data_IF_062315971705
#
_entry.id   IF_062315971705
#
_cell.length_a   1.000
_cell.length_b   1.000
_cell.length_c   1.000
_cell.angle_alpha   90.00
_cell.angle_beta   90.00
_cell.angle_gamma   90.00
#
_symmetry.space_group_name_H-M   'P 1'
#
loop_
_entity.id
_entity.type
_entity.pdbx_description
1 polymer ?
#
# COMPACT_ATOMS: atom_id res chain seq x y z
N UNK A 1 11.47 -11.12 9.96
CA UNK A 1 11.50 -9.83 9.38
C UNK A 1 10.67 -9.20 10.51
N UNK A 2 11.66 -8.24 11.37
CA UNK A 2 10.85 -7.48 12.34
C UNK A 2 9.03 -6.75 11.43
N UNK A 3 8.44 -6.48 12.21
CA UNK A 3 6.88 -6.00 11.54
C UNK A 3 7.12 -4.77 11.30
N UNK A 4 6.65 -4.64 10.03
CA UNK A 4 6.33 -2.84 9.51
C UNK A 4 5.92 -2.28 10.54
N UNK A 5 4.80 -2.48 11.35
CA UNK A 5 4.31 -2.15 12.47
C UNK A 5 5.15 -1.12 13.60
N UNK A 6 5.98 -2.93 13.82
CA UNK A 6 7.04 -2.20 15.05
C UNK A 6 8.21 -1.37 14.22
N UNK A 7 8.45 -1.53 13.04
CA UNK A 7 9.53 -0.13 12.46
C UNK A 7 9.03 0.61 12.67
N UNK A 8 7.67 1.26 12.22
CA UNK A 8 7.20 2.31 12.40
C UNK A 8 7.22 3.28 13.38
N UNK A 9 6.57 2.34 14.80
CA UNK A 9 6.12 2.32 16.04
C UNK A 9 8.00 3.25 16.65
N UNK A 10 8.83 2.87 16.06
CA UNK A 10 10.00 2.79 16.74
C UNK A 10 10.82 4.31 15.28
N UNK A 11 10.35 4.23 14.40
CA UNK A 11 10.82 5.96 13.94
C UNK A 11 9.83 7.22 14.42
N UNK A 12 8.59 6.59 14.89
CA UNK A 12 7.50 7.80 15.35
C UNK A 12 8.38 8.19 17.00
N UNK A 13 8.97 6.94 17.70
CA UNK A 13 9.33 7.25 19.18
C UNK A 13 10.88 7.94 18.81
N UNK A 14 11.75 7.63 17.51
CA UNK A 14 13.02 8.18 17.55
C UNK A 14 12.51 9.65 17.33
N UNK A 15 11.63 10.14 16.26
CA UNK A 15 11.16 11.33 15.77
C UNK A 15 10.87 12.48 17.29
N UNK A 16 10.08 12.18 17.91
CA UNK A 16 9.91 12.20 19.19
C UNK A 16 10.74 12.54 20.13
N UNK A 17 11.81 11.93 20.02
CA UNK A 17 13.04 12.03 21.16
C UNK A 17 13.68 13.03 19.87
N UNK A 18 14.12 12.90 19.33
CA UNK A 18 14.90 14.43 18.30
C UNK A 18 14.21 15.68 18.94
N UNK A 19 13.31 15.75 18.86
CA UNK A 19 12.07 16.85 19.00
C UNK A 19 12.09 17.35 20.49
N UNK A 20 11.97 16.54 21.26
CA UNK A 20 12.41 17.07 22.72
C UNK A 20 13.84 17.18 23.26
N UNK A 21 14.78 17.63 22.58
CA UNK A 21 16.15 17.88 23.00
C UNK A 21 16.81 16.45 23.38
N UNK A 22 16.45 15.37 23.00
CA UNK A 22 17.05 14.04 23.47
C UNK A 22 18.08 14.34 22.18
N UNK A 23 19.66 13.74 22.27
CA UNK A 23 20.58 13.88 21.52
C UNK A 23 20.36 13.06 20.43
N UNK A 24 20.33 13.16 19.25
CA UNK A 24 20.07 12.94 17.74
C UNK A 24 21.05 11.26 17.89
N UNK A 25 22.25 11.25 18.77
CA UNK A 25 22.90 10.16 19.06
C UNK A 25 22.43 9.26 19.55
N UNK A 26 21.45 9.00 20.49
CA UNK A 26 20.62 8.05 21.14
C UNK A 26 19.12 7.57 20.03
N UNK A 27 18.74 8.65 19.74
CA UNK A 27 18.07 8.03 18.15
C UNK A 27 18.92 7.44 17.39
N UNK A 28 19.81 7.77 17.11
CA UNK A 28 20.74 7.35 15.92
C UNK A 28 21.08 5.43 16.57
N UNK A 29 21.76 5.31 17.55
CA UNK A 29 21.68 4.20 18.68
C UNK A 29 20.14 3.18 18.66
N UNK A 30 19.57 3.74 18.61
CA UNK A 30 18.30 3.16 18.74
C UNK A 30 17.30 2.94 17.08
N UNK A 31 18.19 3.51 15.99
CA UNK A 31 17.78 3.17 14.61
C UNK A 31 19.13 1.77 14.23
N UNK A 32 20.06 2.18 14.96
CA UNK A 32 21.63 1.16 14.34
C UNK A 32 21.07 0.00 14.48
N UNK A 33 20.58 -0.38 15.82
CA UNK A 33 19.78 -1.79 16.67
C UNK A 33 18.87 -2.47 15.75
N UNK A 34 18.50 -1.72 14.65
CA UNK A 34 16.87 -2.62 14.21
C UNK A 34 16.80 -2.63 12.58
N UNK A 35 17.66 -1.99 11.63
CA UNK A 35 17.91 -1.90 10.67
C UNK A 35 19.49 -2.21 10.15
N UNK A 36 19.84 -4.02 10.44
CA UNK A 36 20.23 -4.19 8.91
C UNK A 36 20.01 -3.90 7.75
N UNK A 37 21.45 -3.59 6.72
CA UNK A 37 21.42 -3.18 5.48
C UNK A 37 20.44 -4.38 4.64
N UNK A 38 19.98 -5.38 4.88
CA UNK A 38 19.28 -6.45 4.24
C UNK A 38 17.66 -6.08 4.91
N UNK A 39 17.14 -6.21 5.86
CA UNK A 39 16.00 -5.57 6.06
C UNK A 39 15.61 -4.07 5.37
N UNK A 40 16.79 -3.26 5.24
CA UNK A 40 16.18 -2.10 4.52
C UNK A 40 15.77 -2.39 2.77
N UNK A 41 16.65 -3.39 2.34
CA UNK A 41 16.44 -3.61 0.80
C UNK A 41 15.35 -4.15 1.04
N UNK A 42 14.69 -5.17 1.62
CA UNK A 42 13.65 -6.06 1.65
C UNK A 42 12.38 -5.18 1.32
N UNK A 43 12.22 -3.84 2.54
CA UNK A 43 11.30 -2.80 2.85
C UNK A 43 11.07 -2.21 1.28
N UNK A 44 12.64 -2.07 0.94
CA UNK A 44 12.32 -1.25 -0.78
C UNK A 44 11.64 -1.72 -1.50
N UNK A 45 11.96 -3.19 -1.72
CA UNK A 45 12.01 -4.26 -2.65
C UNK A 45 10.24 -3.85 -2.66
N UNK A 46 10.09 -4.88 -1.53
CA UNK A 46 8.29 -4.36 -1.18
C UNK A 46 7.06 -3.29 -1.20
N UNK A 47 7.82 -2.34 -0.92
CA UNK A 47 7.57 -0.67 -1.90
C UNK A 47 7.63 -1.03 -2.82
N UNK A 48 8.42 -1.54 -4.33
CA UNK A 48 8.73 -1.27 -4.84
C UNK A 48 7.53 -1.94 -5.84
N UNK A 49 7.26 -2.86 -5.16
CA UNK A 49 6.29 -4.32 -5.74
C UNK A 49 4.72 -3.56 -5.04
N UNK A 50 4.65 -2.83 -4.29
CA UNK A 50 3.40 -2.06 -3.88
C UNK A 50 2.78 -1.39 -4.75
N UNK A 51 4.15 0.10 -5.29
CA UNK A 51 4.06 0.71 -6.25
C UNK A 51 3.56 0.29 -7.28
N UNK A 52 3.88 -0.46 -8.48
CA UNK A 52 3.93 -1.28 -9.32
C UNK A 52 2.31 -2.09 -8.99
N UNK A 53 1.84 -2.61 -8.04
CA UNK A 53 0.78 -2.91 -7.89
C UNK A 53 -0.72 -1.98 -7.79
N UNK A 54 -0.65 -0.95 -7.45
CA UNK A 54 -0.99 0.76 -7.66
C UNK A 54 -1.27 1.36 -9.09
N UNK A 55 0.09 0.91 -9.40
CA UNK A 55 -0.11 2.04 -11.18
C UNK A 55 -0.82 1.08 -11.87
N UNK A 56 -1.29 -0.45 -12.00
CA UNK A 56 -1.80 -1.23 -12.37
C UNK A 56 -3.34 -0.85 -12.10
N UNK A 57 -3.85 -0.60 -10.93
CA UNK A 57 -4.81 -0.23 -10.46
C UNK A 57 -5.44 1.07 -11.10
N UNK A 58 -4.62 1.97 -10.71
CA UNK A 58 -4.66 3.40 -11.82
C UNK A 58 -4.85 3.31 -13.12
N UNK A 59 -4.56 2.00 -13.85
CA UNK A 59 -4.76 1.83 -14.94
C UNK A 59 -6.75 1.70 -15.29
N UNK A 60 -6.94 1.10 -14.55
CA UNK A 60 -8.34 0.49 -14.42
C UNK A 60 -9.24 1.41 -14.09
N UNK A 61 -8.81 2.12 -12.96
CA UNK A 61 -9.45 3.46 -12.46
C UNK A 61 -9.66 4.44 -13.32
N UNK A 62 -8.57 4.86 -14.37
CA UNK A 62 -9.01 5.87 -15.39
C UNK A 62 -9.10 5.76 -16.42
N UNK A 63 -9.38 3.96 -16.38
CA UNK A 63 -10.01 3.87 -17.65
C UNK A 63 -11.01 4.52 -18.66
N UNK A 64 -11.06 5.35 -19.72
CA UNK A 64 -12.09 5.92 -19.88
C UNK A 64 -13.09 5.24 -20.67
N UNK A 65 -14.45 4.74 -20.35
CA UNK A 65 -15.93 4.05 -20.50
C UNK A 65 -15.98 4.39 -22.00
N UNK A 66 -15.71 5.48 -22.34
CA UNK A 66 -16.03 5.82 -23.85
C UNK A 66 -15.36 5.44 -25.17
N UNK A 67 -13.66 4.61 -24.74
CA UNK A 67 -12.86 3.92 -25.27
C UNK A 67 -13.75 2.34 -25.49
N UNK A 68 -14.91 1.93 -24.84
CA UNK A 68 -15.22 0.60 -24.76
C UNK A 68 -15.46 -0.01 -26.43
N UNK A 69 -16.01 1.24 -27.34
CA UNK A 69 -15.96 0.64 -29.11
C UNK A 69 -14.17 0.75 -29.33
N UNK A 70 -13.59 1.30 -28.94
CA UNK A 70 -12.25 1.91 -29.59
C UNK A 70 -11.41 0.81 -28.88
N UNK A 71 -11.21 -0.58 -28.08
CA UNK A 71 -10.16 -0.92 -27.70
C UNK A 71 -9.79 -0.61 -26.07
N UNK A 72 -9.72 -0.82 -24.99
CA UNK A 72 -9.92 -0.60 -23.75
C UNK A 72 -9.70 -1.46 -22.68
N UNK A 73 -8.91 -1.26 -21.83
CA UNK A 73 -8.67 -2.05 -20.32
C UNK A 73 -9.71 -1.76 -19.69
N UNK A 74 -10.23 -2.55 -19.36
CA UNK A 74 -11.52 -2.63 -17.94
C UNK A 74 -12.19 -3.42 -17.23
N UNK A 75 -12.61 -3.22 -15.94
CA UNK A 75 -12.76 -3.90 -15.27
C UNK A 75 -14.51 -4.62 -14.94
N UNK A 76 -14.77 -5.68 -15.30
CA UNK A 76 -16.18 -6.47 -15.55
C UNK A 76 -16.67 -6.29 -14.34
N UNK A 77 -18.13 -6.10 -14.07
CA UNK A 77 -18.82 -6.95 -13.27
C UNK A 77 -20.02 -7.91 -13.43
N UNK A 78 -19.65 -9.15 -13.56
CA UNK A 78 -20.85 -10.10 -13.74
C UNK A 78 -21.69 -10.73 -12.38
N UNK A 79 -22.55 -10.99 -12.94
CA UNK A 79 -22.80 -12.04 -14.45
C UNK A 79 -23.37 -10.73 -15.53
N UNK A 80 -23.84 -9.26 -14.58
CA UNK A 80 -24.72 -8.41 -15.35
C UNK A 80 -24.18 -7.70 -16.46
N UNK A 81 -22.62 -8.15 -16.71
CA UNK A 81 -21.70 -7.79 -17.80
C UNK A 81 -21.64 -6.10 -18.02
N UNK A 82 -21.82 -5.57 -17.02
CA UNK A 82 -21.42 -4.07 -16.97
C UNK A 82 -19.81 -4.09 -16.44
N UNK A 83 -19.67 -2.79 -17.75
CA UNK A 83 -17.92 -2.02 -17.15
C UNK A 83 -17.84 -0.99 -15.90
N UNK A 84 -17.16 -1.36 -15.26
CA UNK A 84 -16.90 -0.13 -13.94
C UNK A 84 -15.62 -0.03 -14.37
N UNK A 85 -15.33 1.50 -13.92
CA UNK A 85 -14.15 2.68 -13.24
C UNK A 85 -14.63 2.77 -11.92
N UNK A 86 -13.56 3.95 -12.07
CA UNK A 86 -13.42 5.38 -10.95
C UNK A 86 -14.05 4.84 -9.68
N UNK A 87 -14.67 5.39 -8.72
CA UNK A 87 -15.48 5.30 -7.13
C UNK A 87 -16.45 4.12 -7.63
N UNK A 88 -17.00 3.50 -8.70
CA UNK A 88 -17.86 2.63 -8.64
C UNK A 88 -16.83 0.84 -8.55
N UNK A 89 -15.92 1.08 -8.76
CA UNK A 89 -14.50 0.00 -9.06
C UNK A 89 -14.42 0.23 -7.55
N UNK A 90 -13.58 0.89 -7.06
CA UNK A 90 -13.19 1.03 -5.83
C UNK A 90 -14.34 0.88 -4.83
N UNK A 91 -15.38 1.24 -4.64
CA UNK A 91 -16.54 1.07 -3.92
C UNK A 91 -16.87 -0.92 -4.18
N UNK A 92 -16.92 -1.17 -4.98
CA UNK A 92 -16.48 -2.95 -5.07
C UNK A 92 -15.65 -3.46 -4.72
N UNK A 93 -14.68 -2.51 -5.05
CA UNK A 93 -13.48 -3.65 -4.24
C UNK A 93 -13.56 -3.24 -2.72
N UNK A 94 -13.62 -2.25 -2.19
CA UNK A 94 -13.69 -2.27 -0.96
C UNK A 94 -14.48 -3.55 -0.30
N UNK A 95 -15.93 -3.62 -0.82
CA UNK A 95 -17.02 -4.62 -0.18
C UNK A 95 -16.09 -5.77 -0.41
N UNK A 96 -15.70 -6.61 -1.29
CA UNK A 96 -14.76 -7.28 -1.40
C UNK A 96 -13.87 -7.77 -0.46
N UNK A 97 -13.24 -6.81 -0.47
CA UNK A 97 -12.20 -6.84 0.65
C UNK A 97 -12.41 -7.01 1.80
N UNK A 98 -13.67 -6.37 2.55
CA UNK A 98 -14.32 -6.22 3.67
C UNK A 98 -14.94 -7.84 3.81
N UNK A 99 -15.49 -8.17 2.76
CA UNK A 99 -16.14 -9.87 2.78
C UNK A 99 -14.88 -10.65 2.72
N UNK A 100 -13.76 -10.47 2.40
CA UNK A 100 -12.76 -11.14 2.83
C UNK A 100 -12.06 -11.44 4.31
N UNK A 101 -12.08 -10.23 4.90
CA UNK A 101 -11.89 -9.79 6.26
C UNK A 101 -12.43 -10.56 6.88
N UNK A 102 -13.70 -10.61 6.94
CA UNK A 102 -14.72 -11.42 7.23
C UNK A 102 -14.74 -12.93 7.80
N UNK A 103 -14.02 -13.65 6.53
CA UNK A 103 -14.18 -14.99 6.03
C UNK A 103 -12.97 -15.33 6.55
N UNK A 104 -11.68 -14.50 7.01
CA UNK A 104 -10.53 -15.17 7.49
C UNK A 104 -9.88 -14.54 9.06
N UNK A 105 -10.16 -15.95 9.85
CA UNK A 105 -9.97 -15.61 11.27
C UNK A 105 -8.94 -15.45 11.70
#
# INVERSE_FOLDING_TARGET
MKDFNELKRLAEDCIRQCDDGRKFADALKLMQRWTGPTEILALLAENEALRKNADRYQVLRQADVDTIHNGGLFAGLTPDNIVINGSDLDGRVDAMLALRKVVTP
#
